data_IF_876378688677
#
_entry.id   IF_876378688677
#
_cell.length_a   1.000
_cell.length_b   1.000
_cell.length_c   1.000
_cell.angle_alpha   90.00
_cell.angle_beta   90.00
_cell.angle_gamma   90.00
#
_symmetry.space_group_name_H-M   'P 1'
#
loop_
_entity.id
_entity.type
_entity.pdbx_description
1 polymer ?
#
# COMPACT_ATOMS: atom_id res chain seq x y z
N UNK A 1 -23.43 4.29 -18.07
CA UNK A 1 -22.40 3.81 -16.51
C UNK A 1 -21.09 3.63 -17.34
N UNK A 2 -20.11 4.07 -16.95
CA UNK A 2 -18.67 3.75 -17.29
C UNK A 2 -18.55 2.88 -16.31
N UNK A 3 -17.64 1.69 -17.05
CA UNK A 3 -17.24 0.41 -16.37
C UNK A 3 -16.06 1.09 -16.10
N UNK A 4 -16.27 1.09 -14.23
CA UNK A 4 -15.08 1.33 -13.57
C UNK A 4 -14.37 0.51 -13.73
N UNK A 5 -12.94 1.08 -14.04
CA UNK A 5 -11.50 -0.22 -14.65
C UNK A 5 -11.62 -0.70 -13.36
N UNK A 6 -10.79 -2.05 -13.61
CA UNK A 6 -10.68 -2.80 -13.13
C UNK A 6 -9.46 -2.63 -11.57
N UNK A 7 -9.23 -2.89 -10.68
CA UNK A 7 -8.03 -2.76 -10.51
C UNK A 7 -7.14 -3.61 -11.25
N UNK A 8 -6.07 -3.16 -11.74
CA UNK A 8 -4.80 -3.29 -12.00
C UNK A 8 -4.04 -4.04 -11.07
N UNK A 9 -3.94 -5.62 -11.26
CA UNK A 9 -3.26 -6.31 -10.11
C UNK A 9 -2.18 -6.57 -10.86
N UNK A 10 -0.76 -5.94 -10.98
CA UNK A 10 0.52 -6.29 -12.08
C UNK A 10 0.78 -7.26 -10.44
N UNK A 11 1.33 -8.45 -10.69
CA UNK A 11 1.87 -9.29 -10.35
C UNK A 11 3.27 -9.02 -10.12
N UNK A 12 3.75 -9.71 -8.96
CA UNK A 12 5.21 -9.38 -8.55
C UNK A 12 6.30 -9.95 -9.35
N UNK A 13 6.89 -8.52 -10.38
CA UNK A 13 8.03 -8.73 -11.27
C UNK A 13 8.66 -9.90 -10.37
N UNK A 14 9.10 -11.18 -10.87
CA UNK A 14 9.92 -12.23 -10.43
C UNK A 14 10.66 -11.90 -9.63
N UNK A 15 11.65 -10.65 -10.20
CA UNK A 15 13.12 -10.15 -9.58
C UNK A 15 12.93 -8.98 -8.72
N UNK A 16 11.46 -8.13 -8.80
CA UNK A 16 11.55 -7.40 -7.78
C UNK A 16 10.50 -7.10 -6.73
N UNK A 17 9.21 -7.99 -6.77
CA UNK A 17 8.47 -8.52 -5.34
C UNK A 17 7.67 -6.99 -5.31
N UNK A 18 7.38 -5.91 -6.14
CA UNK A 18 6.52 -4.72 -5.78
C UNK A 18 5.20 -5.74 -6.40
N UNK A 19 4.21 -4.86 -5.34
CA UNK A 19 2.73 -5.52 -5.83
C UNK A 19 1.95 -3.83 -5.89
N UNK A 20 0.79 -3.70 -6.72
CA UNK A 20 0.00 -2.71 -7.07
C UNK A 20 -0.96 -2.84 -6.43
N UNK A 21 -1.68 -2.49 -6.07
CA UNK A 21 -3.47 -2.35 -5.51
C UNK A 21 -4.14 -1.46 -5.78
N UNK A 22 -4.51 -0.91 -6.65
CA UNK A 22 -4.76 0.52 -7.19
C UNK A 22 -7.08 0.49 -6.64
N UNK A 23 -7.03 2.14 -6.70
CA UNK A 23 -8.57 2.62 -6.51
C UNK A 23 -9.50 2.01 -4.97
N UNK A 24 -7.92 2.02 -4.05
CA UNK A 24 -8.40 2.15 -2.64
C UNK A 24 -8.94 3.23 -2.04
N UNK A 25 -10.25 2.96 -1.29
CA UNK A 25 -10.58 4.25 -0.76
C UNK A 25 -10.65 3.56 1.00
N UNK A 26 -11.15 4.48 1.97
CA UNK A 26 -11.21 3.94 3.21
C UNK A 26 -11.78 2.62 3.22
N UNK A 27 -13.30 2.93 2.99
CA UNK A 27 -14.41 2.01 2.50
C UNK A 27 -13.64 0.82 2.35
N UNK A 28 -12.71 0.08 1.55
CA UNK A 28 -11.98 -0.51 0.55
C UNK A 28 -10.60 -1.03 1.64
N UNK A 29 -10.38 -0.80 2.52
CA UNK A 29 -9.27 -1.37 3.41
C UNK A 29 -8.98 -2.28 4.00
N UNK A 30 -10.35 -2.85 3.99
CA UNK A 30 -10.79 -4.62 3.84
C UNK A 30 -10.14 -5.49 2.76
N UNK A 31 -10.68 -5.08 2.07
CA UNK A 31 -10.21 -5.31 0.60
C UNK A 31 -9.29 -5.57 0.60
N UNK A 32 -8.37 -4.19 0.49
CA UNK A 32 -7.25 -4.29 -0.06
C UNK A 32 -5.94 -5.18 0.60
N UNK A 33 -6.97 -5.44 2.08
CA UNK A 33 -5.74 -6.18 2.95
C UNK A 33 -5.93 -7.73 2.34
N UNK A 34 -7.03 -7.87 2.36
CA UNK A 34 -7.43 -9.44 1.50
C UNK A 34 -6.47 -9.58 0.40
N UNK A 35 -6.59 -8.74 -0.60
CA UNK A 35 -5.70 -8.72 -2.01
C UNK A 35 -3.87 -8.94 -2.00
N UNK A 36 -4.19 -7.75 -0.68
CA UNK A 36 -1.95 -8.25 -0.09
C UNK A 36 -1.85 -9.42 0.21
N UNK A 37 -2.61 -9.89 1.03
CA UNK A 37 -2.64 -11.28 1.40
C UNK A 37 -2.70 -12.20 0.68
N UNK A 38 -3.51 -12.32 -0.58
CA UNK A 38 -3.66 -13.33 -1.64
C UNK A 38 -2.17 -13.22 -2.47
N UNK A 39 -2.09 -12.00 -2.83
CA UNK A 39 -0.78 -11.35 -3.35
C UNK A 39 0.73 -11.80 -2.96
N UNK A 40 0.75 -12.20 -1.59
CA UNK A 40 1.79 -12.69 -1.08
C UNK A 40 2.66 -12.90 -1.62
N UNK A 41 4.40 -12.67 -1.40
CA UNK A 41 5.46 -13.57 -2.47
C UNK A 41 5.73 -15.12 -1.77
N UNK A 42 5.84 -15.79 -2.42
CA UNK A 42 6.24 -17.12 -2.08
C UNK A 42 7.52 -16.80 -1.16
N UNK A 43 8.22 -15.94 -1.01
CA UNK A 43 9.32 -15.30 -0.11
C UNK A 43 9.08 -15.20 1.09
N UNK A 44 7.52 -15.28 1.14
CA UNK A 44 6.61 -14.24 2.49
C UNK A 44 6.58 -12.85 2.23
N UNK A 45 7.75 -12.22 1.84
CA UNK A 45 7.43 -10.39 1.80
C UNK A 45 7.76 -9.91 1.12
N UNK A 46 6.83 -9.01 0.90
CA UNK A 46 7.18 -7.66 -0.34
C UNK A 46 7.75 -6.95 -0.67
N UNK A 47 8.76 -6.39 -1.13
CA UNK A 47 9.51 -5.60 -1.35
C UNK A 47 9.16 -3.90 -1.39
N UNK A 48 7.84 -4.04 -1.96
CA UNK A 48 7.14 -3.03 -1.97
C UNK A 48 5.63 -3.39 -2.27
N UNK A 49 4.58 -2.53 -1.72
CA UNK A 49 3.34 -2.70 -1.98
C UNK A 49 2.98 -1.18 -1.84
N UNK A 50 2.07 -0.86 -2.65
CA UNK A 50 1.72 0.28 -3.75
C UNK A 50 0.51 0.13 -3.93
N UNK A 51 -0.09 1.63 -3.53
CA UNK A 51 -1.49 1.78 -3.38
C UNK A 51 -1.91 3.13 -4.80
N UNK A 52 -2.18 2.84 -5.68
CA UNK A 52 -1.78 3.87 -6.65
C UNK A 52 -3.57 4.13 -6.77
N UNK A 53 -4.15 5.19 -6.94
CA UNK A 53 -5.17 6.23 -7.17
C UNK A 53 -6.28 5.77 -6.13
N UNK A 54 -5.15 5.66 -5.19
CA UNK A 54 -6.02 5.81 -3.55
C UNK A 54 -6.21 7.03 -3.29
N UNK A 55 -7.48 6.97 -2.74
CA UNK A 55 -8.96 7.71 -1.85
C UNK A 55 -8.44 7.54 -0.44
N UNK A 56 -7.29 6.90 -0.22
CA UNK A 56 -7.14 7.05 1.21
C UNK A 56 -6.78 8.45 2.14
N UNK A 57 -7.53 8.22 3.25
CA UNK A 57 -7.07 9.56 4.28
C UNK A 57 -6.27 9.22 4.97
N UNK A 58 -5.79 10.29 5.60
CA UNK A 58 -4.66 9.73 6.78
C UNK A 58 -5.12 8.52 7.97
N UNK A 59 -6.08 8.87 8.21
CA UNK A 59 -7.04 7.93 8.95
C UNK A 59 -7.12 6.43 8.59
N UNK A 60 -7.35 6.19 6.69
CA UNK A 60 -7.73 5.29 6.13
C UNK A 60 -6.13 4.94 5.82
N UNK A 61 -5.07 5.33 6.18
CA UNK A 61 -3.62 4.82 6.10
C UNK A 61 -3.45 4.29 7.44
N UNK A 62 -3.84 4.64 7.98
CA UNK A 62 -3.55 4.11 9.88
C UNK A 62 -3.99 2.72 9.79
N UNK A 63 -5.26 2.53 9.66
CA UNK A 63 -6.32 1.37 9.43
C UNK A 63 -5.63 0.64 8.70
N UNK A 64 -5.30 1.00 7.48
CA UNK A 64 -4.65 -0.03 6.31
C UNK A 64 -3.02 -0.69 7.44
N UNK A 65 -2.65 0.36 7.71
CA UNK A 65 -0.69 -0.30 8.43
C UNK A 65 -1.45 -1.44 9.30
N UNK A 66 -2.38 -0.69 10.63
CA UNK A 66 -2.90 -1.49 11.33
C UNK A 66 -3.02 -2.71 11.40
N UNK A 67 -4.06 -2.87 9.85
CA UNK A 67 -4.88 -4.36 9.35
C UNK A 67 -4.10 -5.00 8.45
N UNK A 68 -2.82 -4.10 8.37
CA UNK A 68 -1.91 -5.23 7.27
C UNK A 68 -0.71 -5.99 8.45
N UNK A 69 -0.52 -4.92 9.34
CA UNK A 69 -0.01 -5.60 10.93
C UNK A 69 -0.94 -6.97 11.24
N UNK A 70 -2.11 -6.84 11.65
CA UNK A 70 -2.97 -7.71 11.95
C UNK A 70 -2.82 -8.97 11.50
N UNK A 71 -3.02 -9.27 10.06
CA UNK A 71 -2.42 -10.17 9.16
C UNK A 71 -1.53 -10.79 8.97
N UNK A 72 -0.57 -9.71 9.83
CA UNK A 72 0.76 -10.19 9.29
C UNK A 72 1.57 -10.14 7.63
N UNK A 73 1.05 -9.35 7.29
CA UNK A 73 1.26 -9.00 5.73
C UNK A 73 2.80 -8.17 5.72
N UNK A 74 3.76 -9.29 5.65
CA UNK A 74 5.09 -8.52 6.16
C UNK A 74 6.00 -7.69 4.32
N UNK A 75 6.71 -6.94 5.12
CA UNK A 75 7.06 -5.96 4.16
C UNK A 75 8.80 -6.23 4.48
N UNK A 76 9.57 -6.15 3.38
CA UNK A 76 11.25 -6.14 3.82
C UNK A 76 11.41 -4.94 4.66
N UNK A 77 12.41 -5.23 5.65
CA UNK A 77 12.84 -4.30 6.12
C UNK A 77 13.37 -2.87 5.09
N UNK A 78 14.03 -2.95 4.37
CA UNK A 78 14.08 -2.34 3.43
C UNK A 78 13.23 -1.96 2.09
N UNK A 79 12.07 -2.73 2.72
CA UNK A 79 11.07 -2.34 1.34
C UNK A 79 10.04 -1.29 2.20
N UNK A 80 9.43 -0.44 1.10
CA UNK A 80 8.49 0.02 0.96
C UNK A 80 6.64 0.27 0.94
N UNK A 81 5.95 1.11 1.98
CA UNK A 81 4.80 1.00 1.42
C UNK A 81 4.58 2.84 1.11
N UNK A 82 3.74 2.15 -0.17
CA UNK A 82 3.15 4.10 -0.85
C UNK A 82 1.70 4.02 -1.30
N UNK A 83 1.40 5.38 -0.87
CA UNK A 83 0.19 5.37 -1.26
C UNK A 83 -0.11 6.44 -1.85
N UNK A 84 -1.15 7.18 -2.77
CA UNK A 84 -1.12 8.34 -4.13
C UNK A 84 -1.76 9.48 -2.30
N UNK A 85 -0.92 10.58 -2.99
CA UNK A 85 -0.68 11.61 -2.17
C UNK A 85 -2.16 12.34 -2.18
N UNK A 86 -3.15 12.00 -2.38
CA UNK A 86 -4.77 12.87 -3.14
C UNK A 86 -5.41 13.40 -2.23
N UNK A 87 -5.97 12.81 -1.03
CA UNK A 87 -6.07 13.00 0.27
C UNK A 87 -4.97 13.14 1.64
N UNK A 88 -3.74 13.48 1.38
CA UNK A 88 -2.86 13.19 2.59
C UNK A 88 -2.30 14.62 2.28
N UNK A 89 -2.01 15.09 3.56
CA UNK A 89 -1.12 16.54 3.53
C UNK A 89 0.26 15.66 3.93
N UNK A 90 1.08 16.55 3.86
CA UNK A 90 2.77 16.28 3.80
C UNK A 90 2.82 16.62 5.45
N UNK A 91 2.15 17.14 6.66
CA UNK A 91 2.53 16.94 7.51
C UNK A 91 2.36 15.58 8.67
N UNK A 92 1.50 15.31 8.00
CA UNK A 92 0.61 13.95 8.32
C UNK A 92 1.31 12.47 7.97
N UNK A 93 2.18 12.91 7.00
CA UNK A 93 2.83 11.74 6.14
C UNK A 93 3.71 11.19 7.67
N UNK A 94 4.68 12.21 8.12
CA UNK A 94 5.25 11.90 9.14
C UNK A 94 4.96 11.12 10.29
N UNK A 95 3.38 11.02 10.50
CA UNK A 95 2.84 10.01 11.52
C UNK A 95 2.81 8.83 11.06
N UNK A 96 2.63 8.54 9.85
CA UNK A 96 1.91 7.53 8.89
C UNK A 96 3.61 7.18 8.80
N UNK A 97 4.77 7.57 8.56
CA UNK A 97 5.94 6.94 8.76
C UNK A 97 6.38 6.26 9.78
N UNK A 98 6.14 6.59 11.11
CA UNK A 98 6.55 6.56 12.37
C UNK A 98 5.77 5.13 12.92
N UNK A 99 4.41 5.15 12.03
CA UNK A 99 3.79 3.83 12.29
C UNK A 99 3.64 3.02 11.64
N UNK A 100 4.04 3.32 10.38
CA UNK A 100 4.53 2.03 9.73
C UNK A 100 5.90 1.12 9.90
N UNK A 101 6.67 2.39 10.46
CA UNK A 101 8.33 1.64 11.35
C UNK A 101 7.71 0.60 12.26
N UNK A 102 6.94 1.24 13.29
CA UNK A 102 6.59 0.77 14.40
C UNK A 102 5.83 -0.47 13.91
N UNK A 103 5.02 -0.61 13.31
CA UNK A 103 3.77 -1.66 13.24
C UNK A 103 4.30 -2.66 12.02
N UNK A 104 4.61 -2.03 10.83
CA UNK A 104 5.55 -3.14 9.92
C UNK A 104 6.85 -3.30 9.57
N UNK A 105 7.71 -2.59 10.19
CA UNK A 105 9.19 -2.51 10.24
C UNK A 105 9.81 -1.71 8.68
N UNK A 106 9.15 -1.21 8.08
CA UNK A 106 9.05 -1.06 6.81
C UNK A 106 8.69 1.03 6.71
N UNK A 107 9.21 1.54 5.10
CA UNK A 107 9.18 2.49 5.19
C UNK A 107 8.00 3.19 4.58
N UNK A 108 7.27 4.59 4.73
CA UNK A 108 6.41 4.88 4.06
C UNK A 108 6.38 6.07 3.06
N UNK A 109 6.17 6.04 2.24
CA UNK A 109 6.00 7.47 1.26
C UNK A 109 4.81 7.30 1.00
N UNK A 110 4.24 8.83 0.73
CA UNK A 110 3.38 9.56 -0.06
C UNK A 110 3.96 10.03 -1.21
N UNK A 111 3.03 9.66 -2.44
CA UNK A 111 3.83 10.46 -3.65
C UNK A 111 2.68 10.56 -4.17
N UNK A 112 2.71 11.56 -5.36
CA UNK A 112 2.09 11.40 -6.71
C UNK A 112 1.54 10.16 -7.78
N UNK A 113 0.40 10.27 -8.38
CA UNK A 113 -0.18 8.89 -9.05
C UNK A 113 0.94 8.89 -10.18
N UNK A 114 1.79 9.64 -10.44
CA UNK A 114 2.47 9.23 -11.76
C UNK A 114 3.90 8.18 -11.37
N UNK A 115 4.25 8.73 -10.24
CA UNK A 115 5.41 8.57 -9.55
C UNK A 115 5.35 7.03 -8.74
N UNK A 116 4.07 6.73 -8.33
CA UNK A 116 4.07 5.24 -7.51
C UNK A 116 3.95 4.15 -8.69
N UNK A 117 3.25 4.39 -10.12
CA UNK A 117 4.03 3.31 -10.64
C UNK A 117 5.32 3.03 -11.40
N UNK A 118 5.74 3.67 -11.39
CA UNK A 118 7.37 3.39 -11.44
C UNK A 118 8.05 2.41 -10.50
N UNK A 119 8.80 1.45 -11.44
CA UNK A 119 9.66 0.24 -10.26
C UNK A 119 10.70 1.04 -9.19
#
# INVERSE_FOLDING_TARGET
MALQPLPIIDGPKKETGAVWISGVSNAKVDWAVQVAKALQPATGKFYSLRFPRSELTVDGCKELINKLHQHSIAIRANGRLYVTMANIWAPDVVQLRHLAKSKLNCEFDCIDDAAIWSD
#
